data_IF_192442669742
#
_entry.id   IF_192442669742
#
_cell.length_a   1.000
_cell.length_b   1.000
_cell.length_c   1.000
_cell.angle_alpha   90.00
_cell.angle_beta   90.00
_cell.angle_gamma   90.00
#
_symmetry.space_group_name_H-M   'P 1'
#
loop_
_entity.id
_entity.type
_entity.pdbx_description
1 polymer ?
#
# COMPACT_ATOMS: atom_id res chain seq x y z
N UNK A 1 47.32 4.57 39.40
CA UNK A 1 47.31 5.66 38.49
C UNK A 1 46.83 5.25 37.26
N UNK A 2 46.17 4.50 36.70
CA UNK A 2 46.26 4.51 35.44
C UNK A 2 44.59 4.65 34.89
N UNK A 3 44.74 5.29 33.24
CA UNK A 3 43.81 6.04 32.68
C UNK A 3 42.70 5.39 32.35
N UNK A 4 41.32 6.21 31.90
CA UNK A 4 40.46 5.50 31.46
C UNK A 4 40.13 5.38 29.84
N UNK A 5 39.65 4.46 29.26
CA UNK A 5 39.19 4.30 27.80
C UNK A 5 37.80 3.86 27.63
N UNK A 6 37.41 4.90 27.02
CA UNK A 6 36.03 4.71 26.48
C UNK A 6 36.35 3.51 25.48
N UNK A 7 35.23 2.49 25.47
CA UNK A 7 34.94 1.41 23.93
C UNK A 7 33.65 1.65 23.62
N UNK A 8 33.08 3.00 23.25
CA UNK A 8 31.43 2.81 22.62
C UNK A 8 31.74 1.35 21.45
N UNK A 9 31.56 0.24 21.68
CA UNK A 9 30.85 -0.24 20.47
C UNK A 9 29.89 0.47 20.01
N UNK A 10 29.99 1.12 18.81
CA UNK A 10 29.15 1.33 17.33
C UNK A 10 28.57 -0.33 16.85
N UNK A 11 28.04 -0.53 17.31
CA UNK A 11 27.41 -1.58 16.17
C UNK A 11 26.41 -0.88 15.08
N UNK A 12 27.43 -0.69 13.94
CA UNK A 12 27.19 -0.44 12.51
C UNK A 12 26.34 -1.42 12.23
N UNK A 13 25.43 -0.65 11.26
CA UNK A 13 24.31 -1.03 10.86
C UNK A 13 25.15 -1.57 8.96
N UNK A 14 24.87 -2.82 9.52
CA UNK A 14 25.39 -3.29 7.86
C UNK A 14 23.61 -4.44 7.43
N UNK A 15 22.83 -3.84 7.71
CA UNK A 15 21.67 -4.10 6.78
C UNK A 15 21.82 -3.99 5.08
N UNK A 16 22.42 -4.98 4.39
CA UNK A 16 22.23 -4.42 2.94
C UNK A 16 21.14 -5.40 2.35
N UNK A 17 20.01 -4.44 1.90
CA UNK A 17 19.03 -5.31 1.49
C UNK A 17 19.49 -4.66 -0.24
N UNK A 18 19.65 -5.11 -1.30
CA UNK A 18 19.62 -5.23 -2.61
C UNK A 18 18.22 -4.89 -2.50
N UNK A 19 18.03 -3.48 -3.56
CA UNK A 19 17.01 -2.70 -3.69
C UNK A 19 16.40 -3.32 -5.44
N UNK A 20 15.97 -4.12 -5.05
CA UNK A 20 15.22 -5.13 -6.24
C UNK A 20 14.42 -3.13 -6.89
N UNK A 21 14.65 -2.58 -8.04
CA UNK A 21 14.23 -1.68 -8.02
C UNK A 21 12.69 -2.08 -8.74
N UNK A 22 11.75 -2.08 -7.66
CA UNK A 22 10.18 -2.18 -8.20
C UNK A 22 10.18 -1.48 -8.87
N UNK A 23 9.39 -1.41 -9.91
CA UNK A 23 9.01 -0.49 -11.05
C UNK A 23 7.73 0.50 -10.65
N UNK A 24 7.48 1.57 -10.52
CA UNK A 24 6.26 2.30 -10.00
C UNK A 24 4.70 1.66 -10.43
N UNK A 25 5.03 1.18 -11.78
CA UNK A 25 4.20 0.06 -12.01
C UNK A 25 3.72 -1.02 -11.74
N UNK A 26 4.45 -1.92 -11.05
CA UNK A 26 4.45 -3.00 -10.19
C UNK A 26 3.62 -2.65 -8.63
N UNK A 27 3.92 -1.69 -8.07
CA UNK A 27 3.41 -1.09 -7.01
C UNK A 27 2.07 -1.14 -7.05
N UNK A 28 1.47 -0.21 -7.80
CA UNK A 28 0.32 0.06 -8.19
C UNK A 28 -0.63 -1.34 -8.55
N UNK A 29 -0.06 -2.13 -9.26
CA UNK A 29 -0.47 -2.86 -9.78
C UNK A 29 -0.70 -4.42 -8.34
N UNK A 30 -0.05 -4.10 -7.74
CA UNK A 30 -0.13 -5.03 -6.51
C UNK A 30 -2.08 -4.32 -5.66
N UNK A 31 -1.77 -3.32 -5.33
CA UNK A 31 -2.90 -2.35 -4.20
C UNK A 31 -4.37 -3.21 -5.27
N UNK A 32 -4.33 -2.59 -6.48
CA UNK A 32 -5.41 -3.47 -7.27
C UNK A 32 -6.22 -4.78 -6.83
N UNK A 33 -4.99 -5.69 -7.41
CA UNK A 33 -5.26 -7.28 -7.21
C UNK A 33 -5.47 -7.73 -5.58
N UNK A 34 -5.06 -6.41 -4.66
CA UNK A 34 -5.02 -6.68 -3.46
C UNK A 34 -6.84 -6.30 -2.50
N UNK A 35 -7.19 -5.38 -3.39
CA UNK A 35 -8.33 -5.34 -3.06
C UNK A 35 -9.30 -6.12 -3.53
N UNK A 36 -9.31 -6.97 -4.91
CA UNK A 36 -10.26 -8.19 -5.17
C UNK A 36 -9.57 -8.77 -4.23
N UNK A 37 -8.83 -9.31 -4.03
CA UNK A 37 -8.22 -10.45 -2.75
C UNK A 37 -8.95 -10.24 -1.54
N UNK A 38 -8.72 -8.72 -0.72
CA UNK A 38 -9.61 -8.75 0.08
C UNK A 38 -11.20 -9.00 0.16
N UNK A 39 -12.04 -8.49 -0.96
CA UNK A 39 -13.33 -8.39 -1.16
C UNK A 39 -13.12 -9.99 -1.28
N UNK A 40 -12.96 -10.79 -1.81
CA UNK A 40 -12.96 -12.16 -2.13
C UNK A 40 -13.13 -12.52 -0.43
N UNK A 41 -11.95 -12.55 0.42
CA UNK A 41 -11.72 -12.41 1.58
C UNK A 41 -12.83 -12.58 2.41
N UNK A 42 -13.09 -11.38 2.02
CA UNK A 42 -14.82 -11.23 3.30
C UNK A 42 -15.48 -11.60 2.62
N UNK A 43 -15.71 -12.61 2.27
CA UNK A 43 -16.82 -13.25 1.04
C UNK A 43 -17.74 -12.46 0.63
N UNK A 44 -17.25 -11.60 -0.27
CA UNK A 44 -17.94 -10.59 -1.13
C UNK A 44 -18.20 -11.34 -2.47
N UNK A 45 -19.20 -11.90 -2.99
CA UNK A 45 -18.80 -12.69 -4.28
C UNK A 45 -18.73 -11.34 -5.56
N UNK A 46 -19.31 -10.38 -5.68
CA UNK A 46 -19.69 -9.42 -6.36
C UNK A 46 -18.58 -8.02 -6.19
N UNK A 47 -18.78 -7.23 -7.17
CA UNK A 47 -18.26 -5.72 -7.15
C UNK A 47 -19.74 -5.19 -6.50
N UNK A 48 -20.80 -5.27 -6.99
CA UNK A 48 -21.49 -4.60 -6.62
C UNK A 48 -22.05 -4.83 -5.12
N UNK A 49 -22.03 -6.14 -4.75
CA UNK A 49 -22.31 -6.39 -3.35
C UNK A 49 -21.29 -5.22 -2.72
N UNK A 50 -19.78 -5.16 -3.00
CA UNK A 50 -19.09 -4.42 -2.33
C UNK A 50 -19.40 -3.06 -2.66
N UNK A 51 -19.76 -2.35 -3.59
CA UNK A 51 -20.32 -1.32 -3.50
C UNK A 51 -21.16 -1.00 -2.96
N UNK A 52 -21.97 -1.58 -2.66
CA UNK A 52 -23.42 -1.50 -2.09
C UNK A 52 -23.51 -1.24 -0.80
N UNK A 53 -22.31 -2.20 -0.08
CA UNK A 53 -22.00 -2.37 1.41
C UNK A 53 -21.26 -0.81 1.69
N UNK A 54 -20.36 -0.34 0.65
CA UNK A 54 -19.34 0.72 0.68
C UNK A 54 -20.40 2.01 0.31
N UNK A 55 -21.15 2.24 -0.17
CA UNK A 55 -22.07 2.97 -0.32
C UNK A 55 -21.62 4.33 -1.84
N UNK A 56 -20.89 3.36 -2.80
CA UNK A 56 -20.09 3.98 -3.46
C UNK A 56 -20.40 2.99 -5.10
N UNK A 57 -20.34 3.59 -5.79
CA UNK A 57 -20.98 2.83 -7.50
C UNK A 57 -20.37 1.73 -7.80
N UNK A 58 -21.23 0.54 -8.20
CA UNK A 58 -20.23 0.16 -8.42
C UNK A 58 -19.38 -0.12 -10.04
N UNK A 59 -19.61 0.95 -10.59
CA UNK A 59 -18.68 0.86 -11.68
C UNK A 59 -17.11 1.58 -11.53
N UNK A 60 -16.92 2.31 -10.42
CA UNK A 60 -15.84 3.12 -9.47
C UNK A 60 -15.08 1.78 -9.03
N UNK A 61 -15.86 0.94 -8.16
CA UNK A 61 -15.36 -0.70 -7.47
C UNK A 61 -14.58 -1.10 -8.73
N UNK A 62 -15.13 -1.69 -9.73
CA UNK A 62 -14.78 -1.91 -10.98
C UNK A 62 -13.44 -1.46 -11.25
N UNK A 63 -13.44 -0.15 -11.54
CA UNK A 63 -12.36 0.73 -12.26
C UNK A 63 -11.26 0.22 -10.87
N UNK A 64 -11.54 0.65 -9.86
CA UNK A 64 -10.34 0.36 -9.03
C UNK A 64 -9.85 -0.95 -8.65
N UNK A 65 -10.41 -2.19 -8.69
CA UNK A 65 -9.51 -3.62 -9.10
C UNK A 65 -9.24 -3.67 -10.31
N UNK A 66 -9.59 -3.20 -11.60
CA UNK A 66 -8.45 -2.69 -12.68
C UNK A 66 -7.52 -2.00 -12.71
N UNK A 67 -7.47 -1.05 -11.83
CA UNK A 67 -7.06 0.24 -11.75
C UNK A 67 -6.64 1.27 -12.57
N UNK A 68 -7.89 1.41 -13.58
CA UNK A 68 -8.22 2.53 -14.07
C UNK A 68 -8.78 3.55 -13.68
N UNK A 69 -9.05 3.62 -12.16
CA UNK A 69 -9.08 5.02 -11.32
C UNK A 69 -8.26 4.99 -10.27
N UNK A 70 -8.09 6.55 -9.40
CA UNK A 70 -7.44 6.70 -8.27
C UNK A 70 -8.58 6.99 -7.36
N UNK A 71 -8.29 5.87 -6.27
CA UNK A 71 -9.07 5.87 -4.85
C UNK A 71 -8.71 7.27 -4.75
N UNK A 72 -9.84 7.72 -3.81
CA UNK A 72 -9.67 8.83 -2.91
C UNK A 72 -9.45 8.32 -1.23
N UNK A 73 -8.65 9.25 -0.14
CA UNK A 73 -9.32 8.42 1.06
C UNK A 73 -10.13 8.08 1.59
N UNK A 74 -11.34 8.87 1.51
CA UNK A 74 -12.46 8.60 1.31
C UNK A 74 -13.32 7.21 1.12
N UNK A 75 -12.87 7.33 -0.29
CA UNK A 75 -13.02 6.12 -1.04
C UNK A 75 -12.97 4.58 -0.48
N UNK A 76 -11.50 5.10 -0.29
CA UNK A 76 -10.92 3.75 0.58
C UNK A 76 -10.96 2.97 1.72
N UNK A 77 -11.27 4.63 2.87
CA UNK A 77 -12.06 4.62 4.00
C UNK A 77 -13.78 4.05 3.94
N UNK A 78 -14.76 3.97 3.07
CA UNK A 78 -15.89 3.26 2.97
C UNK A 78 -15.59 2.13 2.73
N UNK A 79 -14.64 1.65 1.47
CA UNK A 79 -14.45 0.19 1.29
C UNK A 79 -14.06 -0.45 2.34
N UNK A 80 -12.72 -0.02 2.98
CA UNK A 80 -12.43 -0.54 4.19
C UNK A 80 -13.06 -1.07 4.77
N UNK A 81 -14.22 -0.20 5.31
CA UNK A 81 -15.09 -0.22 6.13
C UNK A 81 -16.21 -1.65 5.88
N UNK A 82 -16.59 -1.17 4.98
CA UNK A 82 -17.32 -2.17 4.10
C UNK A 82 -16.62 -3.90 4.06
N UNK A 83 -15.63 -3.93 4.41
CA UNK A 83 -14.74 -5.48 4.40
C UNK A 83 -14.01 -5.31 5.92
N UNK A 84 -14.98 -4.66 6.79
CA UNK A 84 -14.67 -4.66 8.09
C UNK A 84 -13.27 -4.43 8.65
N UNK A 85 -12.31 -3.49 7.71
CA UNK A 85 -10.94 -3.35 8.02
C UNK A 85 -11.01 -1.90 8.76
N UNK A 86 -9.86 -1.50 9.07
CA UNK A 86 -9.33 -0.43 9.05
C UNK A 86 -8.49 0.34 8.12
N UNK A 87 -8.18 1.01 7.75
CA UNK A 87 -7.28 1.79 6.58
C UNK A 87 -5.75 1.63 7.17
N UNK A 88 -5.45 1.20 8.11
CA UNK A 88 -4.55 0.66 8.63
C UNK A 88 -4.43 -0.96 8.39
N UNK A 89 -5.04 -1.11 8.57
CA UNK A 89 -5.01 -2.99 8.32
C UNK A 89 -5.15 -2.84 6.61
N UNK A 90 -5.77 -1.82 6.01
CA UNK A 90 -5.48 -2.29 4.39
C UNK A 90 -4.42 -2.10 3.75
N UNK A 91 -3.82 -0.82 4.52
CA UNK A 91 -2.08 -0.52 4.70
C UNK A 91 -1.22 -1.35 4.81
N UNK A 92 -1.46 -2.28 5.89
CA UNK A 92 -0.51 -3.09 6.82
C UNK A 92 0.76 -3.81 5.52
N UNK A 93 0.48 -4.56 4.80
CA UNK A 93 1.22 -4.90 3.66
C UNK A 93 1.83 -4.08 2.47
N UNK A 94 1.79 -2.91 2.41
CA UNK A 94 2.24 -1.71 1.94
C UNK A 94 3.48 -1.38 2.45
N UNK A 95 4.59 -1.87 3.39
CA UNK A 95 5.84 -1.65 3.32
C UNK A 95 7.08 -0.97 2.44
N UNK A 96 6.68 -1.17 1.37
CA UNK A 96 7.82 -0.01 0.70
C UNK A 96 7.76 1.18 0.58
N UNK A 97 8.98 2.07 0.87
CA UNK A 97 8.75 3.57 0.86
C UNK A 97 9.08 3.50 -1.32
N UNK A 98 8.26 4.63 -1.29
CA UNK A 98 7.88 4.86 -2.87
C UNK A 98 8.77 5.92 -3.01
N UNK A 99 9.98 5.80 -3.11
CA UNK A 99 10.62 7.54 -3.53
C UNK A 99 10.32 7.69 -5.05
N UNK A 100 9.88 9.34 -4.35
CA UNK A 100 9.77 9.75 -6.32
C UNK A 100 10.54 9.68 -7.11
N UNK A 101 9.94 9.76 -8.42
CA UNK A 101 11.22 9.60 -9.76
C UNK A 101 11.31 11.36 -9.85
N UNK A 102 12.46 11.69 -9.60
CA UNK A 102 13.41 12.88 -9.35
C UNK A 102 12.51 13.14 -11.55
N UNK A 103 11.97 14.73 -10.96
CA UNK A 103 11.17 15.01 -12.02
C UNK A 103 12.16 15.68 -12.96
N UNK A 104 12.15 14.83 -14.52
CA UNK A 104 13.08 15.20 -15.25
C UNK A 104 13.50 16.89 -15.69
N UNK A 105 14.24 17.44 -15.56
CA UNK A 105 14.42 19.30 -15.59
C UNK A 105 14.36 18.99 -17.20
N UNK A 106 13.10 19.97 -17.39
CA UNK A 106 13.20 20.26 -18.99
C UNK A 106 13.89 21.66 -19.11
N UNK A 107 14.76 21.02 -20.24
CA UNK A 107 15.81 22.04 -20.59
C UNK A 107 14.87 22.79 -21.31
#
# INVERSE_FOLDING_TARGET
>A
MRPQALGHGEHHLAVGHGGSRVSSSQRLHSARRFLRQLRLRAGVSSQEALAHRAGVHRTYVGRLERGKSRATVEALAAISAALELSLGEFFRPFREVVRPKTPRRRG
#
